data_IF_465251559916
#
_entry.id   IF_465251559916
#
_cell.length_a   1.000
_cell.length_b   1.000
_cell.length_c   1.000
_cell.angle_alpha   90.00
_cell.angle_beta   90.00
_cell.angle_gamma   90.00
#
_symmetry.space_group_name_H-M   'P 1'
#
loop_
_entity.id
_entity.type
_entity.pdbx_description
1 polymer ?
#
# COMPACT_ATOMS: atom_id res chain seq x y z
N UNK A 1 11.53 -20.45 -12.09
CA UNK A 1 12.36 -19.00 -12.04
C UNK A 1 12.44 -18.55 -13.15
N UNK A 2 12.35 -18.61 -14.53
CA UNK A 2 12.48 -17.85 -15.69
C UNK A 2 10.83 -17.78 -15.76
N UNK A 3 9.81 -17.81 -15.00
CA UNK A 3 8.64 -17.63 -14.94
C UNK A 3 8.03 -16.49 -14.13
N UNK A 4 8.80 -15.95 -12.87
CA UNK A 4 8.33 -14.86 -12.06
C UNK A 4 8.38 -13.84 -13.25
N UNK A 5 9.79 -13.50 -13.56
CA UNK A 5 10.19 -12.29 -14.16
C UNK A 5 9.63 -12.05 -15.40
N UNK A 6 9.57 -12.76 -15.92
CA UNK A 6 8.66 -13.10 -17.18
C UNK A 6 7.38 -12.89 -17.25
N UNK A 7 6.74 -13.08 -16.04
CA UNK A 7 5.01 -13.06 -16.11
C UNK A 7 5.07 -11.57 -15.34
N UNK A 8 6.02 -11.08 -14.85
CA UNK A 8 6.04 -9.49 -14.34
C UNK A 8 6.41 -8.31 -15.21
N UNK A 9 7.35 -8.75 -16.35
CA UNK A 9 7.21 -7.85 -17.31
C UNK A 9 6.33 -8.16 -18.74
N UNK A 10 5.05 -9.26 -18.72
CA UNK A 10 4.16 -9.10 -19.75
C UNK A 10 3.35 -8.79 -18.64
N UNK A 11 2.75 -9.05 -17.19
CA UNK A 11 2.35 -8.27 -16.93
C UNK A 11 2.22 -6.40 -16.74
N UNK A 12 2.89 -5.92 -17.66
CA UNK A 12 3.49 -4.39 -17.80
C UNK A 12 4.24 -4.13 -16.72
N UNK A 13 5.31 -4.73 -15.98
CA UNK A 13 5.89 -4.01 -14.82
C UNK A 13 7.35 -3.88 -15.99
N UNK A 14 7.99 -2.56 -15.88
CA UNK A 14 9.21 -2.35 -16.08
C UNK A 14 10.32 -1.78 -15.20
N UNK A 15 11.59 -2.22 -15.20
CA UNK A 15 12.78 -1.61 -14.61
C UNK A 15 12.93 -0.09 -14.42
N UNK A 16 12.91 0.08 -13.21
CA UNK A 16 12.83 1.06 -12.40
C UNK A 16 14.41 1.45 -12.71
N UNK A 17 15.15 0.51 -12.21
CA UNK A 17 16.76 0.07 -12.02
C UNK A 17 16.95 -1.18 -11.85
N UNK A 18 17.67 -1.31 -13.23
CA UNK A 18 18.04 -2.79 -13.27
C UNK A 18 19.59 -3.05 -12.65
N UNK A 19 20.16 -2.18 -12.28
CA UNK A 19 21.55 -2.58 -11.45
C UNK A 19 20.57 -3.19 -10.00
N UNK A 20 19.69 -2.58 -10.03
CA UNK A 20 19.18 -2.83 -8.10
C UNK A 20 18.03 -3.66 -8.20
N UNK A 21 17.84 -4.39 -9.44
CA UNK A 21 17.06 -5.87 -9.88
C UNK A 21 15.17 -4.94 -9.33
N UNK A 22 14.94 -3.75 -9.67
CA UNK A 22 13.87 -2.84 -9.09
C UNK A 22 12.71 -2.96 -10.46
N UNK A 23 11.51 -3.25 -10.47
CA UNK A 23 10.67 -3.27 -11.09
C UNK A 23 9.02 -2.18 -10.78
N UNK A 24 8.88 -1.55 -11.90
CA UNK A 24 7.76 -0.69 -11.35
C UNK A 24 6.76 -0.79 -12.00
N UNK A 25 5.38 -0.19 -11.99
CA UNK A 25 4.48 -0.20 -12.81
C UNK A 25 3.48 0.70 -12.44
N UNK A 26 2.82 1.53 -12.50
CA UNK A 26 1.64 2.35 -12.03
C UNK A 26 0.45 1.73 -12.43
N UNK A 27 -0.31 1.49 -11.43
CA UNK A 27 -1.45 0.63 -11.25
C UNK A 27 -3.12 1.36 -11.99
N UNK A 28 -2.68 2.64 -11.19
CA UNK A 28 -3.30 4.10 -11.46
C UNK A 28 -2.96 5.11 -11.28
N UNK A 29 -3.58 6.25 -12.04
CA UNK A 29 -2.78 7.78 -11.54
C UNK A 29 -2.41 7.72 -9.97
N UNK A 30 -1.20 8.27 -9.59
CA UNK A 30 -0.24 8.37 -8.42
C UNK A 30 -0.88 7.25 -7.68
N UNK A 31 -0.49 6.08 -8.33
CA UNK A 31 -0.08 4.89 -7.24
C UNK A 31 0.41 4.19 -7.97
N UNK A 32 1.46 3.43 -7.97
CA UNK A 32 2.49 2.80 -8.08
C UNK A 32 3.06 1.26 -7.38
N UNK A 33 2.54 0.35 -8.18
CA UNK A 33 3.74 -1.22 -7.04
C UNK A 33 4.86 -1.35 -7.64
N UNK A 34 5.86 -1.88 -6.55
CA UNK A 34 7.14 -1.88 -7.36
C UNK A 34 7.34 -3.29 -6.56
N UNK A 35 8.19 -4.16 -7.19
CA UNK A 35 8.89 -5.05 -6.93
C UNK A 35 10.19 -4.93 -7.02
N UNK A 36 11.08 -5.34 -5.26
CA UNK A 36 12.47 -5.38 -5.46
C UNK A 36 12.81 -6.51 -5.31
N UNK A 37 14.08 -6.87 -5.77
CA UNK A 37 14.53 -7.97 -5.38
C UNK A 37 15.56 -8.09 -3.51
N UNK A 38 14.76 -8.55 -2.56
CA UNK A 38 15.74 -8.30 -1.54
C UNK A 38 16.94 -8.97 -1.80
N UNK A 39 17.31 -10.54 -2.89
CA UNK A 39 18.43 -11.07 -2.43
C UNK A 39 19.02 -10.44 -4.26
N UNK A 40 20.25 -10.90 -4.37
CA UNK A 40 21.43 -10.22 -5.33
C UNK A 40 21.26 -10.84 -6.85
N UNK A 41 20.16 -11.50 -6.94
CA UNK A 41 19.83 -12.14 -8.89
C UNK A 41 18.54 -12.45 -9.08
N UNK A 42 17.34 -12.25 -9.86
CA UNK A 42 16.82 -12.72 -10.33
C UNK A 42 17.21 -14.21 -10.39
N UNK A 43 17.48 -14.97 -10.60
CA UNK A 43 18.29 -16.25 -10.91
C UNK A 43 18.01 -17.08 -9.27
N UNK A 44 18.15 -16.68 -7.96
CA UNK A 44 18.08 -16.91 -7.04
C UNK A 44 16.90 -16.00 -6.05
N UNK A 45 15.79 -16.52 -6.81
CA UNK A 45 14.31 -15.70 -6.30
C UNK A 45 13.75 -16.48 -5.39
N UNK A 46 14.46 -16.76 -3.97
CA UNK A 46 14.02 -16.57 -2.82
C UNK A 46 12.91 -16.03 -2.24
N UNK A 47 12.70 -14.35 -2.61
CA UNK A 47 12.23 -13.70 -1.31
C UNK A 47 12.23 -12.15 -2.37
N UNK A 48 11.45 -11.84 -2.50
CA UNK A 48 10.72 -10.23 -2.93
C UNK A 48 10.09 -9.06 -2.23
N UNK A 49 10.34 -8.38 -2.21
CA UNK A 49 9.53 -7.07 -1.77
C UNK A 49 8.59 -6.83 -2.45
N UNK A 50 7.37 -6.44 -2.03
CA UNK A 50 6.33 -5.90 -3.28
C UNK A 50 6.19 -4.40 -1.76
N UNK A 51 5.93 -3.20 -3.21
CA UNK A 51 5.34 -2.22 -2.31
C UNK A 51 4.61 -1.49 -2.61
N UNK A 52 3.58 -0.87 -2.42
CA UNK A 52 3.08 0.20 -2.77
C UNK A 52 2.81 2.01 -2.59
N UNK A 53 3.17 2.28 -3.37
CA UNK A 53 3.49 3.98 -3.26
C UNK A 53 2.53 4.79 -4.00
N UNK A 54 2.42 5.86 -2.76
CA UNK A 54 1.42 7.15 -3.78
C UNK A 54 1.88 8.27 -3.40
N UNK A 55 2.33 9.23 -4.13
CA UNK A 55 3.69 10.23 -3.52
C UNK A 55 2.77 11.70 -2.93
N UNK A 56 1.21 11.26 -3.64
CA UNK A 56 0.36 12.37 -2.51
C UNK A 56 0.34 11.94 -0.86
N UNK A 57 0.54 10.71 -0.76
CA UNK A 57 0.30 10.25 0.58
C UNK A 57 1.14 10.65 1.43
N UNK A 58 2.76 10.59 0.87
CA UNK A 58 3.72 11.20 1.50
C UNK A 58 3.59 12.93 2.22
N UNK A 59 3.14 13.84 0.89
CA UNK A 59 2.72 14.63 1.19
C UNK A 59 1.92 15.14 2.48
N UNK A 60 0.86 14.31 2.32
CA UNK A 60 -0.11 14.47 3.60
C UNK A 60 0.53 13.47 4.69
N UNK A 61 1.36 12.93 4.99
CA UNK A 61 2.16 13.10 6.24
C UNK A 61 3.13 13.90 6.47
N UNK A 62 4.19 14.39 5.67
CA UNK A 62 4.39 15.27 6.06
C UNK A 62 3.95 16.51 6.39
N UNK A 63 2.60 17.00 6.11
CA UNK A 63 2.25 17.97 6.78
C UNK A 63 1.42 17.71 7.93
N UNK A 64 0.96 16.39 7.92
CA UNK A 64 0.25 15.57 9.35
C UNK A 64 1.41 16.11 10.07
N UNK A 65 2.75 15.37 10.28
CA UNK A 65 3.19 14.88 11.35
C UNK A 65 4.46 16.37 11.44
N UNK A 66 4.78 17.46 10.32
CA UNK A 66 5.25 18.39 10.49
C UNK A 66 4.44 19.81 11.59
N UNK A 67 2.97 20.15 10.80
CA UNK A 67 2.27 21.03 11.81
C UNK A 67 1.05 20.35 12.33
N UNK A 68 1.47 19.22 12.95
CA UNK A 68 0.06 18.76 14.18
C UNK A 68 0.41 17.05 14.51
N UNK A 69 1.89 17.20 14.74
CA UNK A 69 3.01 16.28 15.40
C UNK A 69 2.09 15.65 17.04
N UNK A 70 2.25 16.82 17.82
CA UNK A 70 1.81 16.19 18.80
C UNK A 70 0.20 15.42 18.60
N UNK A 71 -0.92 15.74 17.68
CA UNK A 71 -2.39 15.65 17.79
C UNK A 71 -1.60 13.86 16.78
N UNK A 72 -1.36 13.75 15.88
CA UNK A 72 -0.88 12.64 15.43
C UNK A 72 -0.14 11.79 16.13
N UNK A 73 0.59 12.11 16.89
CA UNK A 73 1.24 11.04 17.78
C UNK A 73 0.35 10.55 18.95
N UNK A 74 -0.88 11.25 19.38
CA UNK A 74 -1.68 10.49 20.24
C UNK A 74 -2.71 9.79 19.42
N UNK A 75 -2.44 8.93 18.04
CA UNK A 75 -3.05 8.03 17.22
C UNK A 75 -2.22 7.59 16.82
N UNK A 76 -1.13 6.33 17.50
CA UNK A 76 -0.09 5.95 16.59
C UNK A 76 0.58 6.61 15.47
N UNK A 77 1.83 6.51 16.13
CA UNK A 77 3.15 7.02 15.36
C UNK A 77 3.08 6.23 14.37
N UNK A 78 3.20 6.75 13.38
CA UNK A 78 3.55 6.27 11.67
C UNK A 78 4.94 5.35 11.72
N UNK A 79 5.38 4.54 11.60
CA UNK A 79 6.64 4.14 11.82
C UNK A 79 7.62 4.09 10.79
N UNK A 80 6.90 4.79 9.94
CA UNK A 80 8.04 5.32 8.80
C UNK A 80 7.94 7.31 8.66
N UNK A 81 8.19 7.83 9.32
CA UNK A 81 8.04 9.25 9.85
C UNK A 81 8.55 9.76 8.88
N UNK A 82 9.70 9.46 8.04
CA UNK A 82 10.55 9.72 7.37
C UNK A 82 10.37 9.54 5.93
N UNK A 83 9.36 8.95 5.90
CA UNK A 83 9.10 7.81 4.05
C UNK A 83 8.32 9.08 2.98
N UNK A 84 9.61 9.59 2.14
CA UNK A 84 9.56 10.88 1.33
C UNK A 84 8.65 10.17 0.10
N UNK A 85 8.88 8.86 -0.23
CA UNK A 85 8.38 8.35 -1.01
C UNK A 85 6.77 7.98 -0.78
N UNK A 86 5.93 7.61 0.03
CA UNK A 86 4.51 7.86 0.08
C UNK A 86 4.16 6.24 0.10
N UNK A 87 5.20 5.54 1.12
CA UNK A 87 4.67 3.99 0.72
C UNK A 87 3.61 3.94 1.49
N UNK A 88 2.79 3.04 1.18
CA UNK A 88 1.19 2.86 1.72
C UNK A 88 1.34 1.25 2.19
N UNK A 89 2.09 0.56 2.20
CA UNK A 89 2.11 -0.89 2.38
C UNK A 89 3.49 -1.68 1.27
N UNK A 90 4.03 -2.39 2.60
CA UNK A 90 5.26 -3.00 2.10
C UNK A 90 4.81 -4.97 2.52
N UNK A 91 5.15 -5.71 1.55
CA UNK A 91 5.72 -6.90 2.22
C UNK A 91 6.66 -7.66 1.57
N UNK A 92 6.97 -8.59 2.35
CA UNK A 92 8.18 -9.78 1.99
C UNK A 92 7.64 -10.71 1.73
N UNK A 93 7.79 -11.76 0.25
CA UNK A 93 6.97 -12.34 0.10
C UNK A 93 8.12 -13.73 -0.39
N UNK A 94 7.73 -14.98 -0.31
CA UNK A 94 8.66 -16.14 -0.20
C UNK A 94 8.18 -16.54 -1.88
N UNK A 95 9.52 -17.59 -2.61
CA UNK A 95 9.41 -17.91 -3.89
C UNK A 95 9.25 -19.28 -3.81
N UNK A 96 8.37 -20.15 -3.35
CA UNK A 96 8.54 -21.28 -2.81
C UNK A 96 7.86 -22.17 -3.55
N UNK A 97 7.88 -23.64 -3.29
CA UNK A 97 7.40 -24.87 -4.45
C UNK A 97 6.04 -25.19 -3.05
N UNK A 98 4.87 -24.89 -4.02
CA UNK A 98 3.96 -25.07 -3.62
C UNK A 98 3.73 -26.58 -3.34
N UNK A 99 2.39 -27.03 -2.80
CA UNK A 99 1.75 -28.51 -2.37
C UNK A 99 1.41 -29.12 -3.93
N UNK A 100 1.11 -28.39 -5.10
CA UNK A 100 1.14 -28.84 -6.34
C UNK A 100 2.58 -29.31 -7.25
N UNK A 101 3.69 -28.97 -6.23
CA UNK A 101 4.69 -29.02 -6.66
C UNK A 101 5.41 -27.72 -7.52
N UNK A 102 4.68 -26.79 -8.04
CA UNK A 102 5.00 -25.09 -8.64
C UNK A 102 5.08 -24.73 -7.92
N UNK A 103 6.41 -23.80 -8.69
CA UNK A 103 6.79 -22.50 -7.60
C UNK A 103 5.92 -21.26 -7.64
N UNK A 104 5.44 -20.62 -6.69
CA UNK A 104 4.14 -20.14 -5.59
C UNK A 104 4.85 -18.54 -5.11
N UNK A 105 4.13 -17.97 -5.05
CA UNK A 105 4.13 -17.01 -4.33
C UNK A 105 3.55 -17.12 -2.48
N UNK A 106 4.79 -17.22 -1.53
CA UNK A 106 4.02 -17.72 -0.30
C UNK A 106 4.60 -16.55 0.72
N UNK A 107 3.20 -16.20 1.40
CA UNK A 107 3.25 -15.01 2.39
C UNK A 107 1.63 -15.93 3.20
N UNK A 108 2.02 -15.46 4.29
CA UNK A 108 1.13 -15.79 5.60
C UNK A 108 0.15 -17.10 5.54
N UNK A 109 1.35 -17.89 5.57
CA UNK A 109 0.64 -19.61 5.04
C UNK A 109 -0.33 -19.60 4.01
N UNK A 110 -0.48 -19.13 3.24
CA UNK A 110 -0.52 -19.27 1.44
C UNK A 110 0.12 -19.25 0.11
N UNK A 111 -0.22 -19.90 -0.72
CA UNK A 111 -0.02 -19.96 -1.62
C UNK A 111 -0.50 -19.76 -2.98
N UNK A 112 -0.05 -18.60 -3.43
CA UNK A 112 -0.70 -18.36 -4.89
C UNK A 112 0.44 -18.22 -6.13
N UNK A 113 -0.70 -18.76 -7.33
CA UNK A 113 0.47 -18.41 -8.92
C UNK A 113 0.56 -17.26 -8.85
N UNK A 114 1.70 -17.06 -9.32
CA UNK A 114 2.49 -16.12 -9.96
C UNK A 114 1.65 -15.10 -10.91
N UNK A 115 0.47 -16.03 -11.71
CA UNK A 115 -0.22 -15.18 -12.85
C UNK A 115 -1.47 -14.70 -12.52
N UNK A 116 -1.85 -15.31 -11.81
CA UNK A 116 -3.25 -15.31 -10.76
C UNK A 116 -3.27 -13.79 -10.01
N UNK A 117 -2.13 -13.71 -9.22
CA UNK A 117 -1.54 -12.74 -8.38
C UNK A 117 -1.16 -11.52 -9.38
N UNK A 118 -0.39 -11.29 -10.63
CA UNK A 118 -0.28 -10.06 -11.58
C UNK A 118 -1.82 -9.85 -12.30
N UNK A 119 -2.31 -11.09 -12.47
CA UNK A 119 -4.03 -10.37 -13.10
C UNK A 119 -4.66 -10.02 -12.25
N UNK A 120 -4.33 -10.60 -10.85
CA UNK A 120 -5.66 -9.63 -9.94
C UNK A 120 -4.65 -7.67 -9.81
N UNK A 121 -3.55 -7.82 -10.34
CA UNK A 121 -3.17 -6.57 -9.71
C UNK A 121 -2.94 -5.89 -11.55
N UNK A 122 -3.47 -6.20 -12.71
CA UNK A 122 -3.54 -5.59 -13.67
C UNK A 122 -5.32 -5.32 -13.98
N UNK A 123 -5.94 -5.83 -13.13
CA UNK A 123 -7.39 -5.63 -13.02
C UNK A 123 -8.20 -4.42 -12.14
N UNK A 124 -6.91 -3.55 -11.45
CA UNK A 124 -7.44 -2.72 -11.17
C UNK A 124 -7.66 -1.37 -11.46
N UNK A 125 -8.84 -0.76 -11.20
CA UNK A 125 -8.75 0.37 -12.35
C UNK A 125 -9.53 1.62 -11.67
N UNK A 126 -9.53 1.84 -9.91
CA UNK A 126 -9.87 3.04 -9.22
C UNK A 126 -9.41 2.70 -7.64
N UNK A 127 -9.75 3.62 -7.15
CA UNK A 127 -9.14 3.75 -5.80
C UNK A 127 -9.98 2.52 -4.69
N UNK A 128 -11.07 2.38 -5.21
CA UNK A 128 -11.84 1.58 -4.48
C UNK A 128 -11.64 -0.10 -4.76
N UNK A 129 -10.90 -0.41 -5.55
CA UNK A 129 -10.18 -1.38 -6.02
C UNK A 129 -8.67 -1.48 -5.45
N UNK A 130 -8.19 -0.72 -5.04
CA UNK A 130 -6.97 -0.47 -4.32
C UNK A 130 -7.25 -0.56 -2.58
N UNK A 131 -8.07 0.02 -2.04
CA UNK A 131 -8.77 -0.54 -1.27
C UNK A 131 -9.21 -2.03 -1.39
N UNK A 132 -10.16 -2.30 -1.74
CA UNK A 132 -10.23 -3.66 -1.80
C UNK A 132 -9.24 -5.00 -1.60
N UNK A 133 -8.14 -4.25 -2.81
CA UNK A 133 -6.83 -5.49 -2.96
C UNK A 133 -6.21 -5.28 -1.32
N UNK A 134 -6.05 -4.09 -0.77
CA UNK A 134 -5.76 -4.32 0.80
C UNK A 134 -6.10 -4.67 2.13
N UNK A 135 -7.47 -4.44 1.55
CA UNK A 135 -8.38 -4.71 3.04
C UNK A 135 -9.38 -5.77 2.81
N UNK A 136 -10.11 -6.66 1.31
CA UNK A 136 -10.66 -7.30 1.33
C UNK A 136 -10.58 -8.43 0.48
N UNK A 137 -9.36 -8.50 -0.19
CA UNK A 137 -8.90 -9.37 -1.33
C UNK A 137 -7.88 -10.05 -1.40
N UNK A 138 -7.02 -10.48 -1.94
CA UNK A 138 -5.85 -10.98 -1.67
C UNK A 138 -4.31 -10.27 -1.28
N UNK A 139 -4.82 -9.09 -1.49
CA UNK A 139 -3.61 -8.26 -1.36
C UNK A 139 -3.63 -8.07 0.24
N UNK A 140 -4.15 -8.59 1.45
CA UNK A 140 -4.34 -8.30 2.66
C UNK A 140 -3.25 -9.36 3.59
N UNK A 141 -2.97 -10.32 2.56
CA UNK A 141 -1.97 -11.65 2.85
C UNK A 141 -0.25 -11.35 2.49
N UNK A 142 -0.18 -10.47 1.37
CA UNK A 142 1.35 -9.70 0.85
C UNK A 142 1.45 -8.14 0.82
N UNK A 143 0.81 -7.58 1.34
CA UNK A 143 1.15 -6.16 1.88
C UNK A 143 0.71 -5.67 3.40
N UNK A 144 1.73 -6.22 4.58
CA UNK A 144 1.53 -5.61 5.76
C UNK A 144 1.48 -3.92 5.98
N UNK A 145 0.46 -4.11 6.52
CA UNK A 145 0.01 -2.82 6.76
C UNK A 145 0.15 -2.38 8.11
N UNK A 146 1.53 -2.13 7.96
CA UNK A 146 2.88 -0.84 8.93
C UNK A 146 1.98 0.47 8.91
N UNK A 147 1.00 0.96 8.18
CA UNK A 147 0.10 2.15 8.38
C UNK A 147 -0.97 1.94 8.42
N UNK A 148 -1.65 0.89 9.42
CA UNK A 148 -3.19 0.70 9.02
C UNK A 148 -4.02 2.32 8.87
N UNK A 149 -3.94 2.40 10.14
CA UNK A 149 -4.83 3.86 10.50
C UNK A 149 -4.99 4.58 9.31
N UNK A 150 -3.63 5.60 8.91
CA UNK A 150 -3.18 6.89 7.99
C UNK A 150 -3.52 6.26 6.30
N UNK A 151 -3.15 4.93 6.76
CA UNK A 151 -3.28 4.34 4.75
C UNK A 151 -5.01 4.39 4.70
N UNK A 152 -5.88 3.59 5.73
CA UNK A 152 -7.02 3.70 5.57
C UNK A 152 -7.52 4.94 5.60
N UNK A 153 -7.55 5.93 6.57
CA UNK A 153 -7.88 6.81 6.02
C UNK A 153 -7.91 7.66 4.84
N UNK A 154 -6.37 7.72 4.24
CA UNK A 154 -6.02 8.16 2.90
C UNK A 154 -6.91 7.45 1.72
N UNK A 155 -7.11 6.33 1.78
CA UNK A 155 -7.35 5.60 0.95
C UNK A 155 -9.58 5.98 0.62
N UNK A 156 -9.82 5.73 2.01
CA UNK A 156 -11.22 6.39 2.31
C UNK A 156 -11.61 8.04 1.57
N UNK A 157 -10.55 8.69 2.10
CA UNK A 157 -10.50 10.35 1.57
C UNK A 157 -10.75 10.17 -0.21
N UNK A 158 -9.72 9.07 -0.59
CA UNK A 158 -9.19 9.53 -1.86
C UNK A 158 -10.79 8.49 -2.92
N UNK A 159 -11.59 7.90 -2.37
CA UNK A 159 -12.54 6.88 -2.33
C UNK A 159 -13.59 8.63 -2.60
N UNK A 160 -13.29 9.59 -2.14
CA UNK A 160 -14.42 10.69 -2.10
C UNK A 160 -14.97 11.10 -0.63
N UNK A 161 -14.99 10.06 0.33
CA UNK A 161 -16.00 10.17 1.47
C UNK A 161 -15.22 11.74 2.45
N UNK A 162 -16.12 12.29 2.89
CA UNK A 162 -16.30 13.53 4.02
C UNK A 162 -15.60 12.82 5.43
N UNK A 163 -15.31 13.71 6.19
CA UNK A 163 -15.27 13.41 7.50
C UNK A 163 -16.21 12.17 8.30
N UNK A 164 -17.76 12.87 8.41
CA UNK A 164 -18.63 12.56 8.97
C UNK A 164 -19.45 11.06 8.22
N UNK A 165 -18.68 10.37 6.82
CA UNK A 165 -18.76 9.08 6.18
C UNK A 165 -17.87 8.46 6.63
N UNK A 166 -16.83 9.08 6.71
CA UNK A 166 -15.24 8.06 7.61
C UNK A 166 -15.63 7.80 8.71
N UNK A 167 -16.30 8.62 9.45
CA UNK A 167 -16.82 8.32 11.24
C UNK A 167 -17.76 7.33 10.93
N UNK A 168 -18.55 7.51 10.10
CA UNK A 168 -19.58 6.69 10.04
C UNK A 168 -19.23 4.88 9.45
N UNK A 169 -18.43 4.88 9.02
CA UNK A 169 -17.70 3.83 8.28
C UNK A 169 -16.95 3.04 9.47
N UNK A 170 -16.22 3.79 10.24
CA UNK A 170 -15.36 3.04 11.41
C UNK A 170 -16.54 2.70 12.48
N UNK A 171 -17.30 3.76 12.81
CA UNK A 171 -18.34 3.07 13.92
C UNK A 171 -19.03 1.93 13.35
N UNK A 172 -19.69 2.20 12.30
CA UNK A 172 -20.49 1.11 11.21
C UNK A 172 -19.50 -0.04 11.34
N UNK A 173 -18.32 -0.34 11.23
CA UNK A 173 -17.63 -1.38 10.37
C UNK A 173 -17.77 -2.70 11.74
N UNK A 174 -18.23 -3.64 11.79
CA UNK A 174 -18.06 -4.99 12.69
C UNK A 174 -16.64 -5.49 12.60
N UNK A 175 -16.12 -5.26 10.85
CA UNK A 175 -14.65 -5.42 10.80
C UNK A 175 -13.75 -4.80 12.33
N UNK A 176 -12.61 -5.69 12.27
CA UNK A 176 -11.41 -4.93 13.52
C UNK A 176 -10.88 -3.83 12.76
N UNK A 177 -10.97 -2.73 12.40
CA UNK A 177 -9.93 -1.55 12.09
C UNK A 177 -8.39 -2.33 11.75
N UNK A 178 -7.73 -1.86 11.14
CA UNK A 178 -6.33 -2.95 10.89
C UNK A 178 -6.12 -1.60 11.58
N UNK A 179 -5.55 -2.25 13.35
CA UNK A 179 -4.69 -1.78 13.96
C UNK A 179 -5.40 -0.87 15.07
N UNK A 180 -4.99 -1.57 16.15
CA UNK A 180 -5.61 -1.05 17.63
C UNK A 180 -5.02 0.86 17.92
N UNK A 181 -5.89 1.21 17.73
CA UNK A 181 -5.40 2.88 17.74
C UNK A 181 -5.53 3.07 19.55
N UNK A 182 -4.85 3.89 20.21
CA UNK A 182 -4.41 4.44 21.34
C UNK A 182 -5.92 5.24 22.02
N UNK A 183 -6.49 5.39 21.44
CA UNK A 183 -7.67 6.46 21.23
C UNK A 183 -8.95 6.09 20.08
N UNK A 184 -10.14 6.40 20.26
CA UNK A 184 -11.19 6.24 19.08
C UNK A 184 -10.78 7.11 18.44
N UNK A 185 -11.04 7.15 17.15
CA UNK A 185 -11.28 7.98 16.03
C UNK A 185 -12.06 8.98 16.05
N UNK A 186 -11.72 10.46 16.15
CA UNK A 186 -13.25 11.71 16.26
C UNK A 186 -12.92 12.51 15.14
N UNK A 187 -13.87 13.41 15.11
CA UNK A 187 -13.46 14.38 13.99
C UNK A 187 -12.67 15.21 14.03
N UNK A 188 -11.50 15.23 15.77
CA UNK A 188 -10.63 16.12 15.51
C UNK A 188 -9.37 16.12 14.82
N UNK A 189 -9.49 14.78 14.88
CA UNK A 189 -8.61 13.78 13.87
C UNK A 189 -8.71 14.08 12.73
N UNK A 190 -9.83 13.41 12.25
CA UNK A 190 -10.27 13.41 10.91
C UNK A 190 -10.21 15.25 10.19
N UNK A 191 -10.60 15.76 10.53
CA UNK A 191 -10.54 17.46 10.52
C UNK A 191 -9.07 18.31 10.33
N UNK A 192 -8.44 17.49 11.10
CA UNK A 192 -6.60 17.70 10.73
C UNK A 192 -6.18 17.00 9.35
N UNK A 193 -6.45 15.77 9.38
CA UNK A 193 -6.13 14.69 7.92
C UNK A 193 -6.75 15.38 7.33
N UNK A 194 -8.06 15.63 6.97
CA UNK A 194 -8.82 16.56 5.80
C UNK A 194 -8.23 17.93 5.43
N UNK A 195 -7.27 18.24 6.52
CA UNK A 195 -6.79 19.90 6.07
C UNK A 195 -5.56 19.08 5.27
N UNK A 196 -4.54 18.57 5.96
CA UNK A 196 -3.24 17.87 5.46
C UNK A 196 -3.33 17.13 4.04
N UNK A 197 -4.13 16.27 3.90
CA UNK A 197 -4.79 16.33 2.41
C UNK A 197 -5.25 17.53 1.57
N UNK A 198 -6.15 18.30 1.69
CA UNK A 198 -6.62 19.28 1.34
C UNK A 198 -5.31 20.53 0.73
N UNK A 199 -4.47 20.27 1.47
CA UNK A 199 -2.91 21.31 1.46
C UNK A 199 -2.22 20.08 0.34
N UNK A 200 -2.35 18.82 0.32
CA UNK A 200 -0.95 18.00 -0.41
C UNK A 200 -1.83 18.37 -1.92
N UNK A 201 -3.28 17.97 -2.08
CA UNK A 201 -3.82 18.22 -3.60
C UNK A 201 -4.04 19.98 -3.99
N UNK A 202 -4.00 20.61 -3.30
CA UNK A 202 -3.74 22.06 -3.85
C UNK A 202 -2.06 22.41 -4.09
N UNK A 203 -0.83 21.87 -3.40
CA UNK A 203 0.38 21.95 -4.22
C UNK A 203 0.51 20.98 -4.96
N UNK A 204 0.07 20.13 -5.37
CA UNK A 204 -0.04 19.39 -6.97
C UNK A 204 -0.04 20.33 -8.02
N UNK A 205 -1.21 21.21 -7.80
CA UNK A 205 -1.98 22.25 -9.07
C UNK A 205 -1.28 23.40 -9.00
N UNK A 206 0.13 23.89 -8.17
CA UNK A 206 1.32 24.72 -8.47
C UNK A 206 2.26 24.79 -8.42
N UNK A 207 2.68 23.42 -9.13
CA UNK A 207 3.41 23.29 -9.85
C UNK A 207 3.23 22.94 -11.66
#
# INVERSE_FOLDING_TARGET
MADFLASALEAGFAYSDRKKNRLKKELIPGFTWEIVMLEESWNDLEEVGFYLWSPLFSKVMSNLFTEHNELANEYYDRTLVDDEEGCLGFSSVGWEEGPDGKKQLYSAATYLEGSTFFETLQSQKNEEDIFNLLYKGIGVQFLAVVEGLWVYLYLLKRMGLCSTEILSEINGSEKPLPVKTAKPVDLALLGVFEKSYEKAINGENRK
#
